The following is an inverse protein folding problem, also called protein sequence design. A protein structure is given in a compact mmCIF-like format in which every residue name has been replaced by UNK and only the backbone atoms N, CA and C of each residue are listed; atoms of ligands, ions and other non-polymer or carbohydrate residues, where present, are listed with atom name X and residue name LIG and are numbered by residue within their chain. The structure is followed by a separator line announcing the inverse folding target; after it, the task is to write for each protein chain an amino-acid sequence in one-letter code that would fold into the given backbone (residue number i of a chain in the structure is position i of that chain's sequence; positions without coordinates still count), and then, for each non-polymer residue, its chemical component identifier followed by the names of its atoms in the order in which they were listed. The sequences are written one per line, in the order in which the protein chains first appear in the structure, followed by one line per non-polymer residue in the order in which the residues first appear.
data_IF_717164218408
#
_entry.id   IF_717164218408
#
_cell.length_a   1.000
_cell.length_b   1.000
_cell.length_c   1.000
_cell.angle_alpha   90.00
_cell.angle_beta   90.00
_cell.angle_gamma   90.00
#
_symmetry.space_group_name_H-M   'P 1'
#
loop_
_entity.id
_entity.type
_entity.pdbx_description
1 polymer ?
#
# COMPACT_ATOMS: atom_id res chain seq x y z
N UNK A 1 -2.90 2.07 -22.40
CA UNK A 1 -1.50 1.83 -21.87
C UNK A 1 -1.13 2.76 -21.15
N UNK A 2 -0.55 2.61 -20.03
CA UNK A 2 0.33 3.37 -18.76
C UNK A 2 1.44 3.13 -18.82
N UNK A 3 1.80 3.94 -18.20
CA UNK A 3 3.58 4.10 -17.95
C UNK A 3 3.98 5.08 -16.79
N UNK A 4 5.27 4.07 -16.01
CA UNK A 4 5.34 4.67 -14.68
C UNK A 4 7.32 4.56 -14.35
N UNK A 5 7.84 5.00 -13.84
CA UNK A 5 9.21 4.77 -13.50
C UNK A 5 9.52 4.66 -12.45
N UNK A 6 10.34 3.14 -12.35
CA UNK A 6 11.51 3.23 -11.29
C UNK A 6 11.86 3.83 -10.90
N UNK A 7 12.73 3.52 -9.24
CA UNK A 7 13.40 3.83 -8.50
C UNK A 7 15.69 3.73 -9.28
N UNK A 8 15.16 2.51 -10.03
CA UNK A 8 16.71 2.48 -10.86
C UNK A 8 16.46 3.64 -11.66
N UNK A 9 15.78 4.23 -12.22
CA UNK A 9 15.30 5.23 -13.80
C UNK A 9 14.41 4.37 -14.88
N UNK A 10 14.03 3.54 -14.54
CA UNK A 10 13.45 2.51 -15.88
C UNK A 10 12.28 3.28 -16.02
N UNK A 11 11.88 3.24 -16.93
CA UNK A 11 10.23 3.39 -17.68
C UNK A 11 9.65 2.12 -17.95
N UNK A 12 8.52 1.51 -17.35
CA UNK A 12 7.85 0.33 -17.69
C UNK A 12 6.63 0.69 -17.98
N UNK A 13 6.05 -0.03 -19.14
CA UNK A 13 4.50 0.40 -19.45
C UNK A 13 3.57 -1.29 -19.26
N UNK A 14 2.59 -0.43 -18.41
CA UNK A 14 1.35 -1.22 -18.23
C UNK A 14 0.77 -1.22 -19.52
N UNK A 15 0.30 -2.98 -19.71
CA UNK A 15 -0.25 -3.15 -20.92
C UNK A 15 -0.98 -4.00 -20.38
N UNK A 16 -2.26 -3.82 -20.08
CA UNK A 16 -3.68 -4.80 -19.69
C UNK A 16 -4.25 -5.34 -21.03
N UNK A 17 -4.03 -6.31 -21.32
CA UNK A 17 -4.56 -7.48 -22.10
C UNK A 17 -4.86 -8.96 -22.14
N UNK A 18 -5.43 -9.63 -22.43
CA UNK A 18 -6.07 -11.41 -22.10
C UNK A 18 -4.50 -12.01 -21.99
N UNK A 19 -3.46 -11.71 -22.72
CA UNK A 19 -2.07 -12.31 -22.44
C UNK A 19 -1.59 -11.68 -21.19
N UNK A 20 -1.70 -10.68 -20.57
CA UNK A 20 -1.51 -10.15 -19.30
C UNK A 20 -2.32 -10.54 -18.16
N UNK A 21 -3.68 -10.78 -18.25
CA UNK A 21 -4.23 -11.06 -17.51
C UNK A 21 -4.30 -13.10 -17.04
N UNK A 22 -3.88 -13.45 -18.30
CA UNK A 22 -3.56 -14.69 -18.10
C UNK A 22 -2.59 -15.52 -17.59
N UNK A 23 -1.30 -14.09 -17.40
CA UNK A 23 -0.19 -14.77 -16.52
C UNK A 23 0.10 -14.41 -15.19
N UNK A 24 -0.92 -12.79 -14.96
CA UNK A 24 -1.24 -12.54 -13.69
C UNK A 24 -1.80 -13.74 -12.83
N UNK A 25 -2.92 -14.00 -13.68
CA UNK A 25 -3.60 -15.57 -13.42
C UNK A 25 -3.10 -16.70 -12.61
N UNK A 26 -1.78 -16.97 -13.73
CA UNK A 26 -1.05 -18.25 -13.87
C UNK A 26 0.56 -18.35 -12.59
N UNK A 27 0.66 -17.26 -12.63
CA UNK A 27 1.85 -17.21 -11.67
C UNK A 27 1.41 -16.21 -10.18
N UNK A 28 0.88 -16.02 -10.36
CA UNK A 28 -0.08 -15.26 -8.57
C UNK A 28 -1.34 -15.58 -8.29
N UNK A 29 -1.77 -16.52 -8.72
CA UNK A 29 -3.43 -17.04 -8.62
C UNK A 29 -4.04 -15.60 -8.72
N UNK A 30 -4.21 -14.76 -9.20
CA UNK A 30 -5.02 -13.37 -9.09
C UNK A 30 -5.40 -13.38 -10.12
N UNK A 31 -7.13 -13.18 -10.10
CA UNK A 31 -7.98 -13.03 -11.37
C UNK A 31 -8.14 -10.96 -11.23
N UNK A 32 -7.18 -10.59 -12.08
CA UNK A 32 -7.97 -9.04 -12.28
C UNK A 32 -9.02 -8.37 -12.52
N UNK A 33 -9.81 -9.64 -12.80
CA UNK A 33 -11.16 -9.55 -13.18
C UNK A 33 -11.90 -9.06 -12.43
N UNK A 34 -11.80 -9.57 -10.63
CA UNK A 34 -12.71 -9.06 -9.83
C UNK A 34 -12.51 -7.62 -9.34
N UNK A 35 -11.98 -6.94 -10.25
CA UNK A 35 -11.75 -5.65 -9.77
C UNK A 35 -13.13 -4.74 -9.90
N UNK A 36 -14.20 -6.00 -10.37
CA UNK A 36 -15.20 -5.39 -10.63
C UNK A 36 -15.90 -5.09 -9.17
N UNK A 37 -15.82 -5.70 -8.47
CA UNK A 37 -16.22 -5.58 -6.94
C UNK A 37 -15.41 -5.26 -6.29
N UNK A 38 -14.50 -4.25 -6.35
CA UNK A 38 -13.46 -3.12 -5.45
C UNK A 38 -12.92 -3.78 -4.71
N UNK A 39 -12.71 -4.82 -4.38
CA UNK A 39 -11.97 -5.91 -3.35
C UNK A 39 -10.79 -5.99 -3.54
N UNK A 40 -10.17 -6.01 -4.83
CA UNK A 40 -9.38 -6.19 -5.56
C UNK A 40 -8.63 -4.84 -5.63
N UNK A 41 -9.12 -4.01 -5.63
CA UNK A 41 -8.56 -2.66 -5.82
C UNK A 41 -8.03 -2.41 -4.08
N UNK A 42 -9.06 -2.31 -3.10
CA UNK A 42 -8.67 -2.61 -1.85
C UNK A 42 -7.29 -3.63 -1.45
N UNK A 43 -7.26 -4.83 -2.09
CA UNK A 43 -6.12 -5.47 -1.61
C UNK A 43 -4.78 -4.84 -2.41
N UNK A 44 -5.09 -4.77 -3.45
CA UNK A 44 -3.36 -4.08 -4.34
C UNK A 44 -2.93 -2.77 -3.23
N UNK A 45 -4.26 -1.87 -2.96
CA UNK A 45 -3.47 -0.85 -2.15
C UNK A 45 -2.88 -1.03 -0.87
N UNK A 46 -3.26 -2.38 -0.35
CA UNK A 46 -3.04 -2.34 1.13
C UNK A 46 -1.58 -3.30 1.34
N UNK A 47 -1.51 -4.16 -0.03
CA UNK A 47 -0.67 -4.86 -0.30
C UNK A 47 0.26 -4.95 -1.13
N UNK A 48 1.26 -4.16 -0.87
CA UNK A 48 2.36 -3.11 -1.93
C UNK A 48 3.57 -4.29 -2.35
N UNK A 49 3.25 -5.75 -1.59
CA UNK A 49 4.52 -6.71 -2.29
C UNK A 49 3.42 -7.38 -3.38
N UNK A 50 2.23 -7.82 -3.02
CA UNK A 50 1.52 -8.30 -3.76
C UNK A 50 1.28 -7.57 -4.97
N UNK A 51 0.98 -6.17 -5.17
CA UNK A 51 0.67 -5.03 -6.22
C UNK A 51 2.39 -4.94 -7.16
N UNK A 52 3.58 -5.03 -6.59
CA UNK A 52 4.62 -5.16 -6.76
C UNK A 52 4.60 -6.86 -8.13
N UNK A 53 4.40 -7.35 -7.31
CA UNK A 53 4.15 -9.11 -7.94
C UNK A 53 3.50 -9.02 -8.88
N UNK A 54 1.87 -8.22 -9.14
CA UNK A 54 1.29 -8.49 -10.02
C UNK A 54 1.82 -7.42 -11.05
N UNK A 55 2.39 -6.15 -11.04
CA UNK A 55 2.59 -5.31 -11.80
C UNK A 55 4.31 -5.87 -12.55
N UNK A 56 5.10 -6.76 -12.36
CA UNK A 56 5.94 -7.47 -12.70
C UNK A 56 5.92 -8.85 -13.38
N UNK A 57 4.60 -9.05 -13.21
CA UNK A 57 3.65 -10.19 -14.14
C UNK A 57 3.30 -9.48 -15.43
N UNK A 58 2.77 -8.56 -14.97
CA UNK A 58 2.49 -7.32 -16.15
C UNK A 58 3.22 -7.19 -17.17
N UNK A 59 4.46 -6.64 -16.53
CA UNK A 59 5.75 -5.81 -17.26
C UNK A 59 6.61 -7.35 -17.86
N UNK A 60 6.30 -8.74 -17.48
CA UNK A 60 7.24 -9.53 -17.48
C UNK A 60 8.14 -9.56 -18.91
N UNK A 61 6.87 -9.11 -20.05
CA UNK A 61 7.59 -9.52 -21.33
C UNK A 61 8.74 -8.95 -21.44
N UNK A 62 8.48 -7.22 -21.28
CA UNK A 62 9.70 -6.30 -21.10
C UNK A 62 10.51 -6.37 -20.12
N UNK A 63 10.56 -6.88 -19.06
CA UNK A 63 11.32 -7.26 -18.44
C UNK A 63 12.47 -8.28 -18.69
N UNK A 64 11.79 -9.69 -18.79
CA UNK A 64 12.76 -10.32 -19.97
C UNK A 64 13.29 -9.85 -21.02
N UNK A 65 12.77 -8.65 -21.99
CA UNK A 65 13.64 -8.05 -22.68
C UNK A 65 14.82 -7.37 -22.33
N UNK A 66 14.84 -6.40 -21.10
CA UNK A 66 15.73 -5.40 -20.42
C UNK A 66 16.63 -6.35 -19.58
N UNK A 67 16.58 -8.18 -19.61
CA UNK A 67 16.89 -9.13 -18.62
C UNK A 67 16.98 -8.11 -16.70
N UNK A 68 15.61 -8.21 -16.61
CA UNK A 68 15.40 -7.87 -15.25
C UNK A 68 15.05 -8.52 -14.82
N UNK A 69 15.19 -8.99 -13.49
CA UNK A 69 14.79 -10.65 -12.80
C UNK A 69 13.76 -9.60 -11.89
N UNK A 70 12.63 -10.30 -11.22
CA UNK A 70 11.79 -10.58 -10.39
C UNK A 70 12.28 -9.23 -8.93
N UNK A 71 13.57 -10.19 -8.28
CA UNK A 71 14.15 -9.37 -7.19
C UNK A 71 14.91 -7.95 -7.70
N UNK A 72 15.62 -7.83 -8.81
CA UNK A 72 15.66 -6.64 -9.39
C UNK A 72 14.49 -5.44 -9.69
N UNK A 73 13.82 -5.92 -10.10
CA UNK A 73 12.78 -5.24 -10.40
C UNK A 73 11.66 -4.76 -9.08
N UNK A 74 11.37 -5.81 -8.05
CA UNK A 74 11.46 -5.38 -6.32
C UNK A 74 11.88 -4.19 -5.80
N UNK A 75 13.99 -4.76 -5.93
CA UNK A 75 14.37 -3.78 -5.52
C UNK A 75 14.35 -2.08 -5.59
N UNK A 76 13.96 -2.33 -6.83
CA UNK A 76 13.64 -0.64 -7.69
C UNK A 76 11.94 0.43 -7.37
N UNK A 77 11.06 -0.94 -6.60
CA UNK A 77 9.75 -1.01 -6.21
C UNK A 77 9.69 0.04 -4.50
N UNK A 78 9.80 1.25 -4.73
CA UNK A 78 9.55 1.98 -2.94
C UNK A 78 9.23 3.45 -3.89
N UNK A 79 8.78 3.79 -1.95
CA UNK A 79 8.02 4.96 -2.14
C UNK A 79 7.18 5.42 -3.58
N UNK A 80 6.71 6.78 -4.22
CA UNK A 80 6.81 6.94 -5.42
C UNK A 80 6.34 5.88 -6.23
N UNK A 81 7.71 5.38 -6.49
CA UNK A 81 7.31 4.30 -7.63
C UNK A 81 6.12 3.19 -7.65
N UNK A 82 5.69 3.28 -6.38
CA UNK A 82 4.49 2.04 -5.83
C UNK A 82 3.27 2.57 -6.27
N UNK A 83 3.41 4.10 -5.76
CA UNK A 83 1.90 5.20 -6.07
C UNK A 83 2.16 5.04 -7.09
N UNK A 84 3.01 5.76 -8.31
CA UNK A 84 2.90 5.94 -10.03
C UNK A 84 2.35 4.39 -10.57
N UNK A 85 3.12 3.32 -9.58
CA UNK A 85 2.88 1.96 -10.29
C UNK A 85 1.32 1.36 -10.21
N UNK A 86 0.82 1.63 -8.83
CA UNK A 86 -0.51 1.71 -8.29
C UNK A 86 -1.60 2.24 -8.89
N UNK A 87 -1.43 3.79 -9.47
CA UNK A 87 -2.20 4.20 -10.51
C UNK A 87 -1.60 3.75 -11.63
N UNK A 88 -1.09 3.82 -13.01
CA UNK A 88 -0.56 2.80 -13.70
C UNK A 88 -1.18 1.72 -14.17
N UNK A 89 -1.75 0.75 -12.83
CA UNK A 89 -2.23 -0.74 -13.50
C UNK A 89 -3.52 -0.09 -12.96
N UNK A 90 -4.06 0.47 -12.24
CA UNK A 90 -5.74 0.51 -12.07
C UNK A 90 -6.12 1.48 -12.99
N UNK A 91 -5.39 2.57 -13.90
CA UNK A 91 -6.23 3.51 -14.96
C UNK A 91 -6.52 2.71 -16.02
N UNK A 92 -4.96 1.78 -17.15
CA UNK A 92 -4.83 0.40 -17.90
C UNK A 92 -5.93 -0.67 -17.65
N UNK A 93 -6.03 -0.88 -16.29
CA UNK A 93 -7.11 -1.98 -15.76
C UNK A 93 -8.90 -1.81 -16.26
N UNK A 94 -8.77 -0.30 -15.93
CA UNK A 94 -10.12 0.13 -16.56
C UNK A 94 -10.14 -0.11 -17.79
N UNK A 95 -9.10 0.79 -18.62
CA UNK A 95 -9.07 0.66 -19.56
C UNK A 95 -9.45 -0.80 -20.76
N UNK A 96 -9.20 -1.87 -19.77
CA UNK A 96 -9.53 -3.24 -20.72
C UNK A 96 -11.23 -3.79 -20.50
N UNK A 97 -11.98 -3.29 -19.22
CA UNK A 97 -12.83 -3.30 -19.53
C UNK A 97 -14.03 -3.48 -20.72
N UNK A 98 -14.70 -4.25 -21.62
CA UNK A 98 -15.11 -3.93 -22.65
C UNK A 98 -16.09 -3.13 -22.70
N UNK A 99 -17.22 -3.11 -21.62
CA UNK A 99 -18.53 -2.09 -21.69
C UNK A 99 -18.02 -0.64 -21.42
N UNK A 100 -18.09 0.34 -22.23
CA UNK A 100 -18.80 1.66 -22.08
C UNK A 100 -18.61 2.46 -20.54
N UNK A 101 -20.37 1.26 -20.08
CA UNK A 101 -20.57 1.77 -18.93
C UNK A 101 -19.49 1.60 -17.82
N UNK A 102 -19.33 0.39 -17.37
CA UNK A 102 -18.43 -0.07 -16.67
C UNK A 102 -17.04 0.42 -16.73
N UNK A 103 -16.61 0.61 -18.01
CA UNK A 103 -15.44 1.51 -17.43
C UNK A 103 -15.75 3.16 -16.99
N UNK A 104 -16.57 3.82 -17.31
CA UNK A 104 -17.29 4.87 -16.37
C UNK A 104 -17.47 4.72 -15.19
N UNK A 105 -17.76 3.33 -14.52
CA UNK A 105 -18.06 3.06 -13.50
C UNK A 105 -16.48 3.08 -12.63
N UNK A 106 -16.00 2.14 -13.05
CA UNK A 106 -15.13 2.16 -12.72
C UNK A 106 -13.53 3.26 -12.54
N UNK A 107 -14.09 4.15 -13.36
CA UNK A 107 -13.40 5.59 -13.23
C UNK A 107 -13.38 6.37 -12.06
N UNK A 108 -15.09 6.22 -11.60
CA UNK A 108 -15.39 7.01 -10.77
C UNK A 108 -15.01 6.34 -9.24
N UNK A 109 -15.23 5.09 -9.18
CA UNK A 109 -14.57 3.98 -8.20
C UNK A 109 -13.22 4.78 -7.68
N UNK A 110 -12.39 4.68 -9.11
CA UNK A 110 -10.81 5.10 -8.68
C UNK A 110 -10.98 6.29 -8.11
N UNK A 111 -11.36 7.46 -9.07
CA UNK A 111 -11.49 8.99 -8.49
C UNK A 111 -12.24 8.78 -7.16
N UNK A 112 -12.66 8.36 -6.64
CA UNK A 112 -13.05 8.14 -5.30
C UNK A 112 -12.40 7.72 -4.24
N UNK A 113 -12.00 6.47 -4.88
CA UNK A 113 -10.59 5.81 -3.33
C UNK A 113 -9.60 7.06 -3.40
N UNK A 114 -9.44 7.41 -4.72
CA UNK A 114 -8.22 8.36 -4.22
C UNK A 114 -8.37 9.62 -3.59
N UNK A 115 -9.54 10.51 -4.29
CA UNK A 115 -10.44 11.57 -2.80
C UNK A 115 -9.62 11.24 -1.73
N UNK A 116 -10.78 9.79 -1.24
CA UNK A 116 -10.75 9.58 0.24
C UNK A 116 -9.35 9.19 0.69
N UNK A 117 -8.41 8.66 0.25
CA UNK A 117 -6.87 8.69 0.80
C UNK A 117 -6.55 9.90 0.69
N UNK A 118 -6.81 10.99 -0.06
CA UNK A 118 -5.28 12.15 -0.08
C UNK A 118 -6.31 12.94 1.14
N UNK A 119 -7.53 12.88 1.60
CA UNK A 119 -8.45 13.43 2.75
C UNK A 119 -8.26 12.73 3.94
N UNK A 120 -7.76 11.19 3.51
CA UNK A 120 -7.30 10.29 4.73
C UNK A 120 -5.69 11.06 5.25
N UNK A 121 -5.11 11.36 4.50
CA UNK A 121 -3.73 11.23 4.61
C UNK A 121 -3.80 13.04 5.19
N UNK A 122 -4.20 13.87 4.72
CA UNK A 122 -4.61 15.21 5.16
C UNK A 122 -5.09 15.63 6.74
N UNK A 123 -5.95 14.60 7.14
CA UNK A 123 -6.51 14.54 8.27
C UNK A 123 -5.35 13.93 9.36
N UNK A 124 -4.62 13.24 8.91
CA UNK A 124 -3.15 12.71 9.53
C UNK A 124 -2.46 13.77 10.07
N UNK A 125 -1.80 14.66 9.03
CA UNK A 125 -0.95 15.63 8.57
C UNK A 125 -1.46 16.94 9.49
N UNK A 126 -2.46 17.15 9.74
CA UNK A 126 -3.52 18.18 10.70
C UNK A 126 -3.62 17.82 12.29
N UNK A 127 -3.42 16.44 12.32
CA UNK A 127 -3.18 15.94 13.56
C UNK A 127 -1.82 16.06 14.25
N UNK A 128 -1.04 15.74 13.19
CA UNK A 128 0.33 15.82 13.50
C UNK A 128 1.11 17.19 14.01
N UNK A 129 0.74 18.36 12.66
CA UNK A 129 1.11 19.76 13.14
C UNK A 129 0.46 19.92 14.20
N UNK A 130 -1.08 19.69 14.81
CA UNK A 130 -1.90 20.30 15.88
C UNK A 130 -1.08 19.88 17.00
N UNK A 131 0.25 19.05 17.01
CA UNK A 131 0.56 18.65 18.62
C UNK A 131 -0.31 17.51 19.31
N UNK A 132 -0.88 17.05 18.67
CA UNK A 132 -1.74 15.84 19.31
C UNK A 132 -1.01 14.84 19.68
N UNK A 133 -0.07 14.67 18.70
CA UNK A 133 1.31 13.01 19.50
C UNK A 133 1.93 13.37 20.42
N UNK A 134 2.32 15.00 20.14
CA UNK A 134 3.01 15.66 21.72
C UNK A 134 3.00 15.33 22.76
N UNK A 135 1.39 15.52 22.66
CA UNK A 135 0.28 15.49 23.88
C UNK A 135 0.01 14.15 24.51
N UNK A 136 0.22 12.97 23.53
CA UNK A 136 -0.29 11.75 23.89
C UNK A 136 1.06 11.11 24.55
N UNK A 137 2.20 11.66 24.19
CA UNK A 137 3.50 11.05 24.45
C UNK A 137 3.79 11.59 25.94
N UNK A 138 3.39 12.72 25.94
CA UNK A 138 3.25 13.50 27.88
C UNK A 138 2.23 12.93 28.49
N UNK A 139 1.12 12.46 28.36
CA UNK A 139 0.26 11.90 28.83
C UNK A 139 1.17 10.50 29.52
N UNK A 140 1.47 9.84 28.07
CA UNK A 140 1.94 8.41 28.61
C UNK A 140 3.19 8.64 29.74
N UNK A 141 4.06 9.62 29.37
CA UNK A 141 5.22 9.58 30.19
C UNK A 141 4.65 9.84 31.64
N UNK A 142 3.55 10.77 31.50
CA UNK A 142 3.46 11.45 33.25
C UNK A 142 2.77 10.19 33.75
N UNK A 143 2.00 9.32 33.28
CA UNK A 143 1.56 7.78 33.81
C UNK A 143 2.43 7.10 34.32
N UNK A 144 3.47 6.28 33.27
CA UNK A 144 4.65 6.20 34.22
C UNK A 144 5.47 6.61 35.33
N UNK A 145 5.52 7.68 34.93
CA UNK A 145 6.31 8.64 35.85
C UNK A 145 5.52 8.88 37.50
N UNK A 146 4.64 8.57 37.33
CA UNK A 146 3.54 8.17 39.07
C UNK A 146 3.59 7.63 39.49
N UNK A 147 4.23 6.26 38.86
CA UNK A 147 4.35 4.97 39.13
C UNK A 147 5.37 4.59 40.55
N UNK A 148 6.80 5.42 40.68
CA UNK A 148 7.25 5.30 41.78
C UNK A 148 7.16 5.24 43.00
N UNK A 149 5.94 5.23 43.50
CA UNK A 149 5.43 5.91 44.88
C UNK A 149 4.91 5.24 45.68
N UNK A 150 5.51 3.44 46.05
CA UNK A 150 4.87 2.93 46.96
C UNK A 150 6.00 1.21 47.42
N UNK A 151 6.82 1.61 48.04
CA UNK A 151 7.81 0.67 49.06
C UNK A 151 7.20 0.29 50.02
N UNK A 152 6.68 -1.12 49.97
CA UNK A 152 5.88 -1.51 51.46
C UNK A 152 6.63 -1.13 52.42
N UNK A 153 6.90 -0.68 53.71
CA UNK A 153 7.32 -0.61 55.07
C UNK A 153 8.02 -2.08 55.36
N UNK A 154 8.99 -2.30 55.51
CA UNK A 154 9.24 -3.81 55.94
C UNK A 154 8.98 -3.90 57.43
N UNK A 155 8.37 -4.92 57.54
CA UNK A 155 7.56 -5.66 59.15
C UNK A 155 8.93 -5.64 60.15
N UNK A 156 9.13 -4.79 60.81
CA UNK A 156 10.13 -5.19 61.76
C UNK A 156 9.77 -6.34 62.62
N UNK A 157 10.45 -7.05 62.53
CA UNK A 157 10.62 -8.62 62.90
C UNK A 157 10.79 -8.64 64.55
N UNK A 158 9.79 -8.75 65.30
CA UNK A 158 10.02 -8.91 67.53
C UNK A 158 11.11 -9.67 67.63
N UNK A 159 12.03 -9.15 68.43
CA UNK A 159 12.43 -10.49 69.18
C UNK A 159 11.84 -11.21 70.59
N UNK A 160 12.27 -12.24 70.37
CA UNK A 160 11.76 -13.40 71.34
C UNK A 160 13.12 -14.01 72.02
N UNK A 161 12.97 -13.44 73.73
CA UNK A 161 14.09 -13.99 74.26
C UNK A 161 13.37 -15.91 74.73
#
# INVERSE_FOLDING_TARGET
MKTFNDNAGRTWTIAINVDAIKRVRSLLEVDLLEIVDGKLIERLIRDPVLLCDVVYAVCKPEADAKSVSDEEFGRAMAGDAIEHATKALLEDLVGFSPSPRDRANLQRVLATTWNVMDRARDLVEKRLESGELEKVVERALATAGSSSGAAPESSASTPAN
#
